data_IF_156512329214
#
_entry.id   IF_156512329214
#
_cell.length_a   1.000
_cell.length_b   1.000
_cell.length_c   1.000
_cell.angle_alpha   90.00
_cell.angle_beta   90.00
_cell.angle_gamma   90.00
#
_symmetry.space_group_name_H-M   'P 1'
#
loop_
_entity.id
_entity.type
_entity.pdbx_description
1 polymer ?
#
# COMPACT_ATOMS: atom_id res chain seq x y z
N UNK A 1 -15.30 -1.88 16.36
CA UNK A 1 -14.37 -0.78 16.57
C UNK A 1 -13.11 -1.16 15.59
N UNK A 2 -12.87 -2.99 15.67
CA UNK A 2 -11.80 -3.32 14.72
C UNK A 2 -12.25 -2.86 12.93
N UNK A 3 -13.24 -2.94 12.49
CA UNK A 3 -13.06 -2.44 11.08
C UNK A 3 -12.84 -1.07 10.40
N UNK A 4 -13.29 -0.48 11.76
CA UNK A 4 -12.49 1.40 11.87
C UNK A 4 -11.18 1.46 11.28
N UNK A 5 -10.32 0.81 11.91
CA UNK A 5 -9.07 1.04 11.63
C UNK A 5 -8.42 0.58 10.37
N UNK A 6 -8.98 -0.41 9.89
CA UNK A 6 -8.46 -1.17 8.91
C UNK A 6 -8.92 0.12 7.49
N UNK A 7 -10.40 0.34 7.72
CA UNK A 7 -10.64 1.41 6.31
C UNK A 7 -10.09 2.68 6.87
N UNK A 8 -9.89 3.38 8.15
CA UNK A 8 -8.65 4.32 7.93
C UNK A 8 -7.21 4.42 7.56
N UNK A 9 -6.89 3.01 7.87
CA UNK A 9 -5.52 2.90 7.55
C UNK A 9 -5.33 2.74 5.61
N UNK A 10 -6.38 1.79 4.92
CA UNK A 10 -6.27 1.56 4.40
C UNK A 10 -6.76 3.06 3.22
N UNK A 11 -7.66 4.04 3.67
CA UNK A 11 -7.67 4.84 2.95
C UNK A 11 -6.72 5.77 3.00
N UNK A 12 -5.84 6.07 4.39
CA UNK A 12 -4.84 7.21 4.19
C UNK A 12 -3.71 6.56 3.29
N UNK A 13 -3.20 5.52 3.06
CA UNK A 13 -2.15 4.62 2.44
C UNK A 13 -2.99 4.80 1.18
N UNK A 14 -4.09 4.86 0.32
CA UNK A 14 -4.51 5.28 -0.56
C UNK A 14 -4.59 6.70 -0.84
N UNK A 15 -4.66 7.23 -0.43
CA UNK A 15 -5.05 9.05 -0.55
C UNK A 15 -3.48 9.67 -0.72
N UNK A 16 -2.70 9.07 0.77
CA UNK A 16 -1.10 9.36 0.54
C UNK A 16 -0.49 9.35 -0.71
N UNK A 17 -0.83 7.56 -1.23
CA UNK A 17 -0.40 7.31 -2.50
C UNK A 17 -0.54 7.95 -3.72
N UNK A 18 -2.02 8.53 -3.98
CA UNK A 18 -2.20 9.05 -4.80
C UNK A 18 -1.99 10.28 -4.89
N UNK A 19 -1.92 11.12 -3.49
CA UNK A 19 -0.85 12.23 -3.75
C UNK A 19 0.19 12.88 -4.20
N UNK A 20 1.41 11.42 -4.04
CA UNK A 20 2.40 11.10 -4.32
C UNK A 20 2.46 10.87 -5.45
N UNK A 21 1.76 10.09 -6.15
CA UNK A 21 1.65 10.14 -8.30
C UNK A 21 1.45 11.54 -8.40
N UNK A 22 0.38 12.20 -8.09
CA UNK A 22 0.35 13.35 -8.11
C UNK A 22 1.42 14.75 -8.40
N UNK A 23 2.29 14.24 -7.03
CA UNK A 23 3.76 15.19 -6.73
C UNK A 23 4.28 15.12 -8.04
N UNK A 24 4.65 13.30 -8.00
CA UNK A 24 5.62 12.60 -9.07
C UNK A 24 4.87 13.65 -10.72
N UNK A 25 3.72 13.71 -10.86
CA UNK A 25 3.60 14.10 -12.16
C UNK A 25 3.86 15.22 -12.79
N UNK A 26 3.97 16.40 -11.38
CA UNK A 26 4.22 18.20 -11.25
C UNK A 26 5.73 17.90 -11.41
N UNK A 27 6.60 17.06 -11.55
CA UNK A 27 8.06 17.12 -10.80
C UNK A 27 8.66 16.63 -12.02
N UNK A 28 7.70 16.22 -13.26
CA UNK A 28 7.85 15.57 -14.49
C UNK A 28 8.40 14.54 -14.41
N UNK A 29 7.66 13.42 -13.39
CA UNK A 29 7.88 12.03 -13.34
C UNK A 29 6.84 11.27 -14.00
N UNK A 30 6.20 11.03 -14.88
CA UNK A 30 4.89 10.84 -15.72
C UNK A 30 5.12 8.99 -16.14
N UNK A 31 4.13 8.30 -16.46
CA UNK A 31 3.89 7.23 -17.47
C UNK A 31 4.96 7.04 -18.20
N UNK A 32 4.69 8.02 -18.87
CA UNK A 32 5.16 8.45 -20.65
C UNK A 32 7.04 7.91 -20.36
N UNK A 33 7.25 8.90 -19.33
CA UNK A 33 8.86 8.98 -19.37
C UNK A 33 9.24 8.88 -18.57
N UNK A 34 8.94 8.00 -17.46
CA UNK A 34 9.45 7.15 -16.42
C UNK A 34 10.65 5.98 -16.64
N UNK A 35 10.70 5.54 -17.65
CA UNK A 35 11.57 4.54 -17.95
C UNK A 35 12.98 5.64 -18.71
N UNK A 36 13.14 6.49 -19.25
CA UNK A 36 13.96 7.46 -19.78
C UNK A 36 14.56 8.31 -18.88
N UNK A 37 14.25 8.53 -17.62
CA UNK A 37 14.22 9.46 -16.57
C UNK A 37 15.23 9.11 -15.85
N UNK A 38 16.54 9.94 -15.82
CA UNK A 38 17.61 9.55 -14.31
C UNK A 38 17.01 9.56 -13.36
N UNK A 39 15.75 10.04 -13.24
CA UNK A 39 15.27 10.07 -11.55
C UNK A 39 13.80 8.67 -11.11
N UNK A 40 14.54 7.93 -11.93
CA UNK A 40 13.43 6.40 -11.97
C UNK A 40 13.35 6.21 -10.41
N UNK A 41 14.41 5.85 -10.15
CA UNK A 41 14.77 5.40 -8.32
C UNK A 41 13.65 6.18 -7.50
N UNK A 42 13.19 7.60 -7.73
CA UNK A 42 12.18 8.25 -6.86
C UNK A 42 11.10 7.13 -6.98
N UNK A 43 10.44 6.73 -8.35
CA UNK A 43 9.34 5.57 -8.52
C UNK A 43 9.52 5.00 -7.21
N UNK A 44 10.51 4.16 -6.78
CA UNK A 44 10.71 3.34 -5.73
C UNK A 44 10.52 3.41 -4.50
N UNK A 45 10.62 4.56 -3.92
CA UNK A 45 10.27 5.71 -3.47
C UNK A 45 8.59 5.43 -2.81
N UNK A 46 7.77 5.45 -3.10
CA UNK A 46 6.83 5.44 -3.13
C UNK A 46 6.54 4.22 -2.52
N UNK A 47 7.31 2.69 -2.80
CA UNK A 47 6.58 2.03 -1.97
C UNK A 47 6.80 1.78 -0.71
N UNK A 48 8.05 3.25 0.07
CA UNK A 48 7.55 3.25 1.52
C UNK A 48 6.44 3.83 2.24
N UNK A 49 5.31 4.56 1.24
CA UNK A 49 4.44 4.63 1.78
C UNK A 49 3.35 3.34 2.16
N UNK A 50 2.64 1.76 1.11
CA UNK A 50 2.88 0.68 1.69
C UNK A 50 3.31 0.34 2.89
N UNK A 51 4.69 0.42 2.77
CA UNK A 51 5.42 -0.02 4.27
C UNK A 51 5.22 -0.07 5.33
N UNK A 52 5.46 1.66 5.72
CA UNK A 52 4.88 1.76 6.46
C UNK A 52 3.49 2.33 7.40
N UNK A 53 2.83 2.33 6.28
CA UNK A 53 1.64 2.53 6.69
C UNK A 53 0.59 1.35 6.53
N UNK A 54 1.33 -0.07 6.49
CA UNK A 54 0.85 -1.13 6.84
C UNK A 54 0.90 -1.45 8.08
N UNK A 55 2.56 -1.01 8.29
CA UNK A 55 3.23 -1.61 9.60
C UNK A 55 2.28 -0.52 10.94
N UNK A 56 1.98 0.66 10.44
CA UNK A 56 1.10 1.52 11.45
C UNK A 56 -0.26 1.15 11.23
N UNK A 57 -1.13 0.96 10.78
CA UNK A 57 -2.31 0.05 10.78
C UNK A 57 -1.97 -1.10 11.18
N UNK A 58 -1.39 -2.29 11.24
CA UNK A 58 -1.75 -3.68 12.32
C UNK A 58 -1.26 -2.46 13.58
N UNK A 59 -0.17 -2.07 13.99
CA UNK A 59 -0.21 -1.93 15.32
C UNK A 59 -1.09 -0.58 15.82
N UNK A 60 -1.81 0.20 14.78
CA UNK A 60 -3.02 0.49 15.51
C UNK A 60 -3.72 -0.28 15.69
N UNK A 61 -4.34 -1.22 15.21
CA UNK A 61 -5.05 -2.12 15.58
C UNK A 61 -4.87 -2.90 17.05
N UNK A 62 -3.71 -3.66 17.20
CA UNK A 62 -2.62 -3.97 17.97
C UNK A 62 -3.51 -3.10 19.72
N UNK A 63 -3.12 -1.82 19.58
CA UNK A 63 -3.19 -0.62 20.24
C UNK A 63 -4.37 -0.82 20.67
N UNK A 64 -5.43 -0.83 19.78
CA UNK A 64 -6.80 -0.46 19.94
C UNK A 64 -7.60 -2.30 20.84
N UNK A 65 -6.64 -3.00 20.64
CA UNK A 65 -7.40 -4.39 21.29
C UNK A 65 -6.30 -4.60 22.31
N UNK A 66 -5.99 -3.81 23.24
CA UNK A 66 -5.12 -3.92 24.43
C UNK A 66 -3.94 -4.11 24.47
N UNK A 67 -3.53 -4.32 23.63
CA UNK A 67 -1.99 -4.28 23.34
C UNK A 67 -1.61 -5.51 22.73
N UNK A 68 -2.39 -6.79 22.44
CA UNK A 68 -2.49 -8.24 22.26
C UNK A 68 -2.91 -7.66 20.85
N UNK A 69 -2.41 -9.03 19.82
CA UNK A 69 -2.31 -9.33 18.75
C UNK A 69 -1.55 -10.55 18.77
N UNK A 70 -2.73 -11.63 18.03
CA UNK A 70 -2.06 -12.70 17.62
C UNK A 70 -1.48 -12.80 15.88
N UNK A 71 -0.88 -13.70 15.29
CA UNK A 71 0.03 -13.32 14.03
C UNK A 71 -1.38 -13.54 13.07
N UNK A 72 -2.40 -14.39 12.88
CA UNK A 72 -3.35 -14.45 12.07
C UNK A 72 -4.06 -13.01 12.25
N UNK A 73 -4.54 -12.66 13.12
CA UNK A 73 -5.40 -11.22 13.14
C UNK A 73 -4.40 -10.67 12.34
N UNK A 74 -3.12 -10.32 12.78
CA UNK A 74 -2.51 -9.02 12.04
C UNK A 74 -2.38 -9.23 10.56
N UNK A 75 -2.24 -10.80 10.04
CA UNK A 75 -2.35 -10.98 8.63
C UNK A 75 -3.56 -10.55 8.44
N UNK A 76 -5.06 -10.86 9.05
CA UNK A 76 -6.21 -10.80 8.10
C UNK A 76 -6.32 -9.13 8.50
N UNK A 77 -5.50 -8.16 9.48
CA UNK A 77 -6.45 -7.15 9.40
C UNK A 77 -5.51 -5.93 8.28
N UNK A 78 -4.15 -6.37 7.97
CA UNK A 78 -3.41 -5.91 6.97
C UNK A 78 -3.96 -6.47 5.47
N UNK A 79 -4.56 -7.23 4.95
CA UNK A 79 -4.85 -7.83 3.92
C UNK A 79 -6.50 -6.76 3.78
N UNK A 80 -7.08 -6.55 5.33
CA UNK A 80 -8.42 -5.55 4.57
C UNK A 80 -7.69 -3.93 4.04
N UNK A 81 -6.72 -3.97 5.07
CA UNK A 81 -5.59 -2.79 4.40
C UNK A 81 -5.27 -2.37 3.36
N UNK A 82 -4.37 -3.41 2.75
CA UNK A 82 -4.44 -4.00 1.38
C UNK A 82 -5.70 -3.63 0.53
N UNK A 83 -6.87 -4.05 0.91
CA UNK A 83 -8.00 -4.14 -0.38
C UNK A 83 -8.31 -3.16 -0.73
N UNK A 84 -8.55 -2.04 0.95
CA UNK A 84 -9.03 -0.76 0.79
C UNK A 84 -7.96 0.23 -0.47
N UNK A 85 -6.62 0.17 0.69
CA UNK A 85 -6.01 0.84 -0.20
C UNK A 85 -5.22 0.82 -1.54
N UNK A 86 -5.19 -0.52 -2.17
CA UNK A 86 -5.27 -1.03 -3.37
C UNK A 86 -6.69 -0.56 -4.25
N UNK A 87 -7.88 -0.54 -3.65
CA UNK A 87 -8.56 -0.25 -4.71
C UNK A 87 -8.53 1.47 -4.88
N UNK A 88 -8.39 2.02 -3.90
CA UNK A 88 -8.45 3.48 -4.23
C UNK A 88 -7.25 3.95 -4.97
N UNK A 89 -6.36 3.01 -4.83
CA UNK A 89 -4.80 3.31 -5.89
C UNK A 89 -5.15 3.03 -7.19
N UNK A 90 -6.07 1.43 -7.10
CA UNK A 90 -6.27 0.67 -8.64
C UNK A 90 -7.34 1.53 -9.67
N UNK A 91 -7.91 2.76 -8.63
CA UNK A 91 -9.27 3.22 -9.08
C UNK A 91 -8.41 4.49 -9.55
N UNK A 92 -7.83 5.08 -9.32
CA UNK A 92 -6.80 6.25 -9.68
C UNK A 92 -6.06 6.05 -10.45
N UNK A 93 -5.01 5.00 -10.70
CA UNK A 93 -4.36 4.52 -11.75
C UNK A 93 -4.94 4.23 -13.02
N UNK A 94 -6.13 4.05 -13.18
CA UNK A 94 -7.15 3.73 -14.37
C UNK A 94 -7.95 4.93 -14.73
N UNK A 95 -8.20 5.92 -13.55
CA UNK A 95 -8.85 7.34 -14.40
C UNK A 95 -7.50 8.15 -14.94
N UNK A 96 -6.47 7.79 -14.35
CA UNK A 96 -5.17 8.91 -14.29
C UNK A 96 -4.79 8.18 -15.93
N UNK A 97 -4.55 7.21 -15.89
CA UNK A 97 -4.15 6.50 -17.58
C UNK A 97 -5.27 7.33 -18.00
N UNK A 98 -6.69 6.90 -17.94
CA UNK A 98 -7.64 7.29 -19.36
C UNK A 98 -7.56 8.90 -19.07
N UNK A 99 -7.13 9.84 -18.44
CA UNK A 99 -7.12 11.53 -18.55
C UNK A 99 -6.16 11.46 -19.34
N UNK A 100 -4.82 10.45 -19.26
CA UNK A 100 -3.61 11.22 -20.30
C UNK A 100 -3.94 10.33 -21.76
N UNK A 101 -5.03 9.89 -21.88
CA UNK A 101 -4.92 8.49 -23.25
C UNK A 101 -4.37 7.64 -23.20
N UNK A 102 -3.43 6.95 -21.84
CA UNK A 102 -2.32 6.45 -22.24
C UNK A 102 -3.42 4.56 -21.87
N UNK A 103 -2.67 3.44 -22.51
CA UNK A 103 -2.76 2.19 -22.41
C UNK A 103 -1.90 1.83 -21.16
N UNK A 104 -2.31 0.91 -20.38
CA UNK A 104 -1.34 -0.03 -19.64
C UNK A 104 -0.71 -0.73 -20.16
N UNK A 105 0.48 -0.76 -19.76
CA UNK A 105 1.84 -0.96 -20.61
C UNK A 105 1.92 -2.71 -19.52
N UNK A 106 2.28 -3.91 -20.34
CA UNK A 106 3.02 -4.91 -19.67
C UNK A 106 3.88 -4.60 -17.95
N UNK A 107 4.56 -3.75 -18.87
CA UNK A 107 5.70 -3.06 -17.54
C UNK A 107 5.28 -2.41 -16.24
N UNK A 108 3.99 -1.51 -16.38
CA UNK A 108 3.19 -1.15 -15.54
C UNK A 108 2.43 -2.72 -15.03
N UNK A 109 1.68 -2.86 -15.49
CA UNK A 109 1.00 -4.06 -14.94
C UNK A 109 2.09 -5.43 -13.66
N UNK A 110 3.27 -5.73 -14.00
CA UNK A 110 4.14 -6.44 -13.68
C UNK A 110 4.49 -5.56 -11.95
N UNK A 111 4.65 -4.05 -12.11
CA UNK A 111 5.11 -3.67 -11.25
C UNK A 111 3.99 -3.28 -10.07
N UNK A 112 2.68 -3.25 -10.51
CA UNK A 112 1.11 -3.50 -9.69
C UNK A 112 1.71 -4.93 -9.27
N UNK A 113 1.75 -5.53 -10.03
CA UNK A 113 1.63 -7.30 -9.32
C UNK A 113 3.03 -7.45 -7.94
N UNK A 114 3.96 -6.70 -8.58
CA UNK A 114 5.29 -6.17 -7.42
C UNK A 114 4.72 -5.59 -6.20
N UNK A 115 3.95 -4.49 -6.35
CA UNK A 115 3.88 -3.73 -4.88
C UNK A 115 2.68 -4.53 -4.44
N UNK A 116 1.92 -5.85 -4.92
CA UNK A 116 0.76 -6.67 -4.30
C UNK A 116 1.59 -7.63 -3.45
N UNK A 117 2.67 -8.01 -4.25
CA UNK A 117 3.55 -9.32 -3.63
C UNK A 117 4.22 -8.71 -1.98
N UNK A 118 5.06 -7.21 -2.29
CA UNK A 118 5.47 -6.61 -1.10
C UNK A 118 4.48 -6.23 -0.08
N UNK A 119 3.37 -5.69 -0.58
CA UNK A 119 2.42 -5.40 0.25
C UNK A 119 2.31 -6.92 1.45
N UNK A 120 2.07 -8.10 0.57
CA UNK A 120 2.20 -9.08 1.07
C UNK A 120 3.03 -9.76 1.92
N UNK A 121 4.21 -9.73 1.64
CA UNK A 121 5.49 -9.75 2.17
C UNK A 121 5.39 -8.48 3.64
N UNK A 122 5.48 -7.61 3.67
CA UNK A 122 5.27 -6.58 4.73
C UNK A 122 3.99 -7.18 5.20
N UNK A 123 3.04 -7.36 5.47
CA UNK A 123 1.81 -7.60 6.30
C UNK A 123 2.55 -8.98 7.17
N UNK A 124 2.65 -9.85 6.34
CA UNK A 124 3.29 -11.02 7.02
C UNK A 124 4.76 -10.55 8.18
N UNK A 125 5.49 -10.09 7.60
CA UNK A 125 6.58 -9.42 8.36
C UNK A 125 6.16 -8.24 9.64
N UNK A 126 5.00 -7.67 9.02
CA UNK A 126 4.51 -6.52 10.31
C UNK A 126 3.61 -7.55 11.61
N UNK A 127 2.73 -8.75 11.24
CA UNK A 127 2.25 -9.26 11.98
C UNK A 127 3.10 -10.30 12.63
N UNK A 128 4.45 -10.65 11.96
CA UNK A 128 5.27 -11.50 12.90
C UNK A 128 5.93 -10.47 14.15
N UNK A 129 6.32 -9.54 13.97
CA UNK A 129 6.63 -8.39 14.67
C UNK A 129 6.41 -7.88 15.40
N UNK A 130 4.86 -7.61 15.00
CA UNK A 130 3.84 -7.09 16.22
C UNK A 130 3.44 -8.06 17.30
N UNK A 131 3.42 -9.58 16.67
CA UNK A 131 2.45 -10.57 17.98
C UNK A 131 3.28 -10.19 19.08
N UNK A 132 2.25 -10.43 20.21
CA UNK A 132 2.31 -10.60 21.73
C UNK A 132 1.68 -11.78 21.82
N UNK A 133 0.74 -12.36 21.65
CA UNK A 133 0.57 -13.42 22.03
C UNK A 133 0.78 -14.61 20.76
N UNK A 134 1.36 -16.11 21.74
CA UNK A 134 1.65 -16.74 20.37
C UNK A 134 0.16 -17.86 21.08
N UNK A 135 -0.64 -17.75 19.82
CA UNK A 135 -1.90 -18.22 19.97
C UNK A 135 -1.90 -19.53 19.38
N UNK A 136 -2.14 -20.58 20.16
CA UNK A 136 -1.78 -22.33 19.77
C UNK A 136 -2.34 -22.25 18.22
N UNK A 137 -1.93 -22.76 17.46
CA UNK A 137 -1.92 -22.91 16.18
C UNK A 137 -3.21 -23.41 16.04
#
# INVERSE_FOLDING_TARGET
MKMKNAILSGIIIGVVSVIWVIIMHFAGINPENVQESDNRWLEYTSVIIPIIGLYLGIKGFKNRNNNSLTFFEGVFEGFKIMAIGGLIAGAFSSLYFSFLNLEFSSDYMERIFGAAIIGFLVTLASSLLLMTKPKQL
#
